data_IF_897852108804
#
_entry.id   IF_897852108804
#
_cell.length_a   1.000
_cell.length_b   1.000
_cell.length_c   1.000
_cell.angle_alpha   90.00
_cell.angle_beta   90.00
_cell.angle_gamma   90.00
#
_symmetry.space_group_name_H-M   'P 1'
#
loop_
_entity.id
_entity.type
_entity.pdbx_description
1 polymer ?
#
# COMPACT_ATOMS: atom_id res chain seq x y z
N UNK A 1 8.42 -22.14 23.97
CA UNK A 1 6.85 -21.79 23.61
C UNK A 1 7.30 -21.03 21.90
N UNK A 2 7.46 -21.27 20.72
CA UNK A 2 6.96 -20.30 19.93
C UNK A 2 5.89 -19.62 19.41
N UNK A 3 5.77 -18.68 20.35
CA UNK A 3 4.45 -17.66 20.08
C UNK A 3 3.90 -17.53 18.76
N UNK A 4 5.17 -18.06 17.68
CA UNK A 4 4.99 -17.50 15.76
C UNK A 4 4.78 -19.09 15.34
N UNK A 5 2.93 -19.56 15.67
CA UNK A 5 2.93 -20.50 14.76
C UNK A 5 2.70 -20.39 13.35
N UNK A 6 2.82 -21.59 12.63
CA UNK A 6 2.24 -21.87 10.94
C UNK A 6 1.85 -20.89 10.41
N UNK A 7 0.58 -20.87 11.24
CA UNK A 7 -1.27 -19.72 11.27
C UNK A 7 -0.71 -18.98 11.22
N UNK A 8 0.43 -18.16 11.99
CA UNK A 8 -0.18 -17.04 12.55
C UNK A 8 1.14 -15.89 11.28
N UNK A 9 2.00 -17.02 10.61
CA UNK A 9 2.69 -16.65 10.02
C UNK A 9 1.82 -16.46 8.69
N UNK A 10 1.11 -17.29 7.93
CA UNK A 10 0.12 -17.25 7.26
C UNK A 10 -0.62 -16.23 7.08
N UNK A 11 -1.55 -15.77 8.08
CA UNK A 11 -2.41 -14.61 8.28
C UNK A 11 -1.78 -13.30 8.46
N UNK A 12 -0.22 -13.20 8.66
CA UNK A 12 0.54 -12.04 8.52
C UNK A 12 0.29 -11.73 7.18
N UNK A 13 1.03 -13.20 6.35
CA UNK A 13 1.12 -13.16 4.66
C UNK A 13 -0.05 -12.77 4.05
N UNK A 14 -1.09 -12.98 4.22
CA UNK A 14 -2.35 -12.99 3.71
C UNK A 14 -3.13 -11.56 3.70
N UNK A 15 -2.92 -10.60 4.66
CA UNK A 15 -2.52 -9.52 5.50
C UNK A 15 -1.76 -8.82 4.75
N UNK A 16 -0.73 -8.74 4.41
CA UNK A 16 0.34 -8.18 3.54
C UNK A 16 0.33 -8.63 2.71
N UNK A 17 -0.13 -9.17 1.73
CA UNK A 17 -0.70 -9.80 0.38
C UNK A 17 -1.62 -8.46 -0.16
N UNK A 18 -2.87 -9.00 0.85
CA UNK A 18 -4.17 -7.70 0.51
C UNK A 18 -3.60 -6.26 0.43
N UNK A 19 -2.87 -5.80 1.64
CA UNK A 19 -2.50 -4.42 1.55
C UNK A 19 -1.53 -3.79 0.36
N UNK A 20 -0.68 -4.80 -0.58
CA UNK A 20 0.04 -4.59 -0.85
C UNK A 20 -0.68 -4.60 -2.25
N UNK A 21 -1.54 -5.35 -2.63
CA UNK A 21 -2.28 -5.17 -3.88
C UNK A 21 -3.33 -3.94 -3.77
N UNK A 22 -4.09 -3.73 -2.85
CA UNK A 22 -5.05 -2.60 -2.66
C UNK A 22 -3.80 -1.37 -2.80
N UNK A 23 -2.74 -0.88 -2.13
CA UNK A 23 -2.30 0.38 -2.35
C UNK A 23 -1.57 0.03 -3.83
N UNK A 24 -1.24 -0.76 -4.84
CA UNK A 24 -0.74 -1.13 -6.14
C UNK A 24 -2.08 -0.66 -7.10
N UNK A 25 -3.14 -1.00 -6.78
CA UNK A 25 -4.55 -0.67 -6.69
C UNK A 25 -5.16 1.10 -7.51
N UNK A 26 -4.59 1.36 -6.20
CA UNK A 26 -5.10 2.71 -5.92
C UNK A 26 -3.79 3.66 -6.75
N UNK A 27 -2.77 3.41 -6.55
CA UNK A 27 -1.69 3.71 -7.46
C UNK A 27 -2.13 4.10 -9.09
N UNK A 28 -2.16 2.88 -9.44
CA UNK A 28 -3.16 2.52 -11.22
C UNK A 28 -4.26 3.45 -11.20
N UNK A 29 -5.16 3.71 -9.95
CA UNK A 29 -6.29 3.83 -10.46
C UNK A 29 -5.87 5.82 -9.75
N UNK A 30 -5.01 6.63 -9.45
CA UNK A 30 -5.35 7.64 -8.97
C UNK A 30 -3.91 8.26 -9.05
N UNK A 31 -2.90 7.76 -9.86
CA UNK A 31 -1.57 8.39 -10.41
C UNK A 31 -1.51 8.01 -11.98
N UNK A 32 -1.20 9.12 -12.52
CA UNK A 32 -0.80 8.85 -14.27
C UNK A 32 0.32 9.31 -14.67
N UNK A 33 0.88 8.31 -15.70
CA UNK A 33 2.48 8.69 -16.02
C UNK A 33 3.72 8.10 -15.27
N UNK A 34 4.53 8.97 -15.44
CA UNK A 34 5.77 8.45 -14.67
C UNK A 34 5.88 8.23 -12.92
N UNK A 35 4.63 9.41 -12.78
CA UNK A 35 4.14 8.93 -10.97
C UNK A 35 3.54 7.63 -10.45
N UNK A 36 2.75 7.23 -11.38
CA UNK A 36 2.53 5.62 -10.83
C UNK A 36 3.67 4.36 -10.84
N UNK A 37 4.78 4.48 -12.18
CA UNK A 37 5.47 3.77 -11.93
C UNK A 37 6.58 4.16 -10.92
N UNK A 38 7.04 5.42 -10.39
CA UNK A 38 7.45 5.38 -9.64
C UNK A 38 7.14 4.89 -7.97
N UNK A 39 5.74 4.90 -8.16
CA UNK A 39 4.68 4.51 -6.46
C UNK A 39 4.60 2.96 -6.48
N UNK A 40 4.68 2.66 -8.06
CA UNK A 40 4.72 1.37 -7.46
C UNK A 40 5.98 0.52 -7.95
N UNK A 41 7.02 0.71 -7.90
CA UNK A 41 8.61 0.47 -8.10
C UNK A 41 9.12 0.62 -6.19
N UNK A 42 8.50 2.07 -5.47
CA UNK A 42 8.60 2.02 -3.85
C UNK A 42 7.69 1.20 -3.18
N UNK A 43 6.52 1.03 -3.62
CA UNK A 43 6.08 -0.48 -2.97
C UNK A 43 6.32 -1.86 -3.12
N UNK A 44 7.14 -2.16 -4.41
CA UNK A 44 7.37 -3.55 -4.59
C UNK A 44 8.88 -3.35 -3.70
N UNK A 45 10.09 -2.49 -3.67
CA UNK A 45 11.25 -2.55 -3.16
C UNK A 45 10.70 -2.36 -1.45
N UNK A 46 9.89 -1.30 -1.22
CA UNK A 46 9.47 -1.28 0.78
C UNK A 46 8.29 -1.34 0.49
N UNK A 47 7.69 -2.19 0.25
CA UNK A 47 6.03 -3.01 0.58
C UNK A 47 5.58 -2.45 1.97
N UNK A 48 6.14 -2.26 3.09
CA UNK A 48 5.71 -2.35 4.46
C UNK A 48 5.23 -0.32 4.21
N UNK A 49 6.24 0.37 3.80
CA UNK A 49 6.42 2.01 4.26
C UNK A 49 5.82 2.34 3.10
N UNK A 50 5.93 1.85 1.77
CA UNK A 50 5.05 2.30 0.43
C UNK A 50 3.82 2.12 0.53
N UNK A 51 3.39 1.41 0.89
CA UNK A 51 1.93 0.76 1.09
C UNK A 51 1.41 1.89 1.73
N UNK A 52 1.81 1.90 3.42
CA UNK A 52 1.34 3.05 4.08
C UNK A 52 1.58 4.25 3.67
N UNK A 53 2.63 4.77 3.25
CA UNK A 53 2.99 6.12 2.92
C UNK A 53 1.83 6.55 1.95
N UNK A 54 1.99 6.15 1.14
CA UNK A 54 0.70 5.98 -0.70
C UNK A 54 -0.45 6.00 -0.08
N UNK A 55 -0.88 5.34 0.72
CA UNK A 55 -2.26 5.02 1.78
C UNK A 55 -3.16 6.61 2.22
N UNK A 56 -1.76 6.74 3.01
CA UNK A 56 -1.75 8.29 3.75
C UNK A 56 -2.00 9.43 2.84
N UNK A 57 -0.88 9.35 1.87
CA UNK A 57 -1.13 10.43 0.87
C UNK A 57 -2.61 10.77 0.09
N UNK A 58 -3.07 9.28 -0.30
CA UNK A 58 -4.14 8.88 -0.78
C UNK A 58 -5.16 9.82 0.24
N UNK A 59 -5.58 9.50 1.19
CA UNK A 59 -6.35 10.06 2.24
C UNK A 59 -6.29 11.61 2.40
N UNK A 60 -4.57 12.50 2.54
CA UNK A 60 -4.64 13.74 2.66
C UNK A 60 -5.51 14.43 1.02
N UNK A 61 -4.53 14.06 0.30
CA UNK A 61 -5.24 13.85 -1.45
C UNK A 61 -6.65 14.47 -1.12
N UNK A 62 -7.23 13.19 -0.86
CA UNK A 62 -9.15 13.15 -1.12
C UNK A 62 -9.48 14.43 -0.50
N UNK A 63 -8.79 14.77 1.01
CA UNK A 63 -9.39 15.62 1.93
C UNK A 63 -9.33 16.80 1.32
N UNK A 64 -8.20 17.29 0.60
CA UNK A 64 -7.48 18.60 -0.07
C UNK A 64 -9.08 18.70 -1.32
N UNK A 65 -8.89 18.01 -1.92
CA UNK A 65 -10.40 18.20 -3.09
C UNK A 65 -11.39 18.46 -2.52
N UNK A 66 -11.90 17.48 -1.36
CA UNK A 66 -13.39 18.10 -0.74
C UNK A 66 -13.53 19.36 -0.23
N UNK A 67 -12.58 19.88 -0.27
CA UNK A 67 -12.03 22.07 0.55
C UNK A 67 -11.91 22.47 -0.31
N UNK A 68 -11.88 22.08 -1.49
CA UNK A 68 -11.89 23.52 -2.85
C UNK A 68 -12.55 23.11 -3.82
#
# INVERSE_FOLDING_TARGET
MNLIGPFTILSIGIIYFAALVTSLYFVFKSEKGFMAFLWTLFIIFVPFIGSLVYIFKYFVQKNKKRLA
#
